data_IF_502599021083
#
_entry.id   IF_502599021083
#
_cell.length_a   1.000
_cell.length_b   1.000
_cell.length_c   1.000
_cell.angle_alpha   90.00
_cell.angle_beta   90.00
_cell.angle_gamma   90.00
#
_symmetry.space_group_name_H-M   'P 1'
#
loop_
_entity.id
_entity.type
_entity.pdbx_description
1 polymer ?
#
# COMPACT_ATOMS: atom_id res chain seq x y z
N UNK A 1 12.53 4.54 -24.57
CA UNK A 1 12.40 5.62 -23.73
C UNK A 1 10.96 5.41 -23.33
N UNK A 2 10.59 5.14 -21.88
CA UNK A 2 8.99 5.13 -21.63
C UNK A 2 8.29 6.51 -21.79
N UNK A 3 7.52 6.93 -22.17
CA UNK A 3 6.78 8.33 -21.95
C UNK A 3 5.63 7.98 -21.40
N UNK A 4 5.66 9.05 -20.27
CA UNK A 4 4.40 8.88 -19.00
C UNK A 4 3.83 10.61 -19.29
N UNK A 5 2.81 10.65 -18.96
CA UNK A 5 1.97 12.12 -18.93
C UNK A 5 1.06 11.80 -17.54
N UNK A 6 1.88 11.88 -16.70
CA UNK A 6 1.24 12.07 -15.27
C UNK A 6 -0.03 12.82 -14.74
N UNK A 7 0.31 14.60 -15.27
CA UNK A 7 -0.88 15.23 -14.84
C UNK A 7 -0.10 16.81 -15.94
N UNK A 8 -1.38 17.46 -16.10
CA UNK A 8 -1.34 18.48 -17.34
C UNK A 8 -0.29 19.50 -16.83
N UNK A 9 0.17 20.76 -17.28
CA UNK A 9 0.55 22.12 -16.76
C UNK A 9 -0.15 22.67 -16.07
N UNK A 10 -0.09 22.30 -14.57
CA UNK A 10 -1.37 22.79 -13.68
C UNK A 10 -0.55 24.08 -13.02
N UNK A 11 0.51 24.82 -13.88
CA UNK A 11 1.80 25.59 -12.92
C UNK A 11 1.22 27.12 -13.39
N UNK A 12 -0.43 27.88 -13.36
CA UNK A 12 -1.17 28.84 -13.51
C UNK A 12 -2.04 28.59 -12.72
N UNK A 13 -1.83 28.56 -11.79
CA UNK A 13 -3.09 28.86 -10.30
C UNK A 13 -3.84 30.11 -10.69
N UNK A 14 -3.51 31.69 -10.73
CA UNK A 14 -4.65 32.44 -11.10
C UNK A 14 -5.10 32.57 -12.55
N UNK A 15 -4.61 31.82 -13.55
CA UNK A 15 -5.03 31.69 -14.61
C UNK A 15 -5.78 30.51 -14.60
N UNK A 16 -5.85 29.76 -14.06
CA UNK A 16 -6.39 28.41 -13.82
C UNK A 16 -7.90 28.60 -13.93
N UNK A 17 -8.23 29.56 -13.68
CA UNK A 17 -10.00 30.15 -13.88
C UNK A 17 -10.34 30.67 -15.32
N UNK A 18 -9.48 30.70 -16.16
CA UNK A 18 -9.58 31.18 -17.70
C UNK A 18 -9.21 30.13 -18.62
N UNK A 19 -10.51 29.35 -18.76
CA UNK A 19 -10.47 28.30 -20.26
C UNK A 19 -9.69 26.97 -20.21
N UNK A 20 -10.81 26.09 -20.43
CA UNK A 20 -10.75 24.77 -20.55
C UNK A 20 -10.12 24.82 -22.00
N UNK A 21 -10.10 25.65 -22.79
CA UNK A 21 -9.13 26.29 -24.59
C UNK A 21 -7.50 26.44 -24.14
N UNK A 22 -6.92 26.86 -23.12
CA UNK A 22 -5.40 27.15 -23.06
C UNK A 22 -4.89 25.41 -22.56
N UNK A 23 -6.08 24.83 -21.63
CA UNK A 23 -5.80 23.53 -20.95
C UNK A 23 -5.88 22.36 -22.68
N UNK A 24 -6.54 22.67 -23.48
CA UNK A 24 -6.25 21.99 -24.36
C UNK A 24 -5.07 22.13 -25.70
N UNK A 25 -4.88 23.11 -25.50
CA UNK A 25 -3.46 23.96 -26.09
C UNK A 25 -1.91 23.32 -26.31
N UNK A 26 -1.98 22.93 -24.66
CA UNK A 26 -0.21 22.43 -24.23
C UNK A 26 -0.54 21.27 -24.04
N UNK A 27 0.02 20.23 -25.28
CA UNK A 27 0.29 18.59 -24.55
C UNK A 27 0.99 18.80 -23.76
N UNK A 28 0.79 18.17 -22.61
CA UNK A 28 1.47 17.54 -21.40
C UNK A 28 2.74 17.12 -21.67
N UNK A 29 3.68 17.48 -20.99
CA UNK A 29 5.10 17.32 -21.84
C UNK A 29 5.15 15.56 -21.60
N UNK A 30 5.56 15.25 -22.39
CA UNK A 30 5.82 13.60 -22.65
C UNK A 30 7.49 13.37 -21.74
N UNK A 31 6.63 12.43 -20.46
CA UNK A 31 8.26 12.34 -19.86
C UNK A 31 8.97 11.30 -20.25
N UNK A 32 9.67 11.45 -20.89
CA UNK A 32 10.78 9.84 -19.93
C UNK A 32 10.87 9.62 -18.81
N UNK A 33 10.44 8.00 -18.65
CA UNK A 33 10.07 7.74 -17.43
C UNK A 33 12.03 7.33 -17.10
N UNK A 34 12.62 7.57 -16.04
CA UNK A 34 13.58 7.25 -16.28
C UNK A 34 14.03 5.52 -15.51
N UNK A 35 15.19 4.92 -15.80
CA UNK A 35 15.45 3.92 -15.99
C UNK A 35 15.13 3.23 -14.37
N UNK A 36 15.31 3.56 -13.56
CA UNK A 36 15.48 3.65 -12.35
C UNK A 36 14.05 3.63 -11.44
N UNK A 37 13.24 4.42 -12.08
CA UNK A 37 11.83 4.62 -11.91
C UNK A 37 10.99 3.28 -11.91
N UNK A 38 11.31 2.89 -13.80
CA UNK A 38 11.02 1.80 -13.76
C UNK A 38 11.19 0.62 -13.51
N UNK A 39 12.70 0.53 -12.80
CA UNK A 39 12.96 -0.48 -12.02
C UNK A 39 12.15 -0.79 -10.78
N UNK A 40 12.13 0.48 -10.19
CA UNK A 40 11.37 0.64 -8.87
C UNK A 40 10.04 -0.11 -9.29
N UNK A 41 9.67 0.41 -10.00
CA UNK A 41 8.16 -0.12 -10.75
C UNK A 41 8.25 -1.49 -10.61
N UNK A 42 8.83 -2.65 -11.05
CA UNK A 42 8.84 -3.72 -11.23
C UNK A 42 8.88 -4.56 -9.96
N UNK A 43 10.01 -3.64 -8.33
CA UNK A 43 9.88 -4.55 -7.83
C UNK A 43 8.35 -3.88 -6.81
N UNK A 44 7.90 -2.71 -6.77
CA UNK A 44 6.42 -2.83 -6.59
C UNK A 44 5.35 -3.38 -6.98
N UNK A 45 5.53 -4.12 -8.27
CA UNK A 45 4.68 -5.10 -8.76
C UNK A 45 4.59 -6.15 -8.21
N UNK A 46 6.08 -6.98 -8.19
CA UNK A 46 6.46 -8.14 -7.52
C UNK A 46 6.19 -7.67 -5.52
N UNK A 47 6.24 -6.85 -5.14
CA UNK A 47 5.52 -6.78 -3.57
C UNK A 47 4.40 -7.10 -3.70
N UNK A 48 4.09 -6.14 -4.16
CA UNK A 48 2.27 -6.25 -4.52
C UNK A 48 1.49 -7.42 -4.86
N UNK A 49 2.02 -7.89 -5.85
CA UNK A 49 1.64 -9.58 -6.19
C UNK A 49 1.45 -10.73 -4.95
N UNK A 50 2.76 -10.82 -4.45
CA UNK A 50 3.07 -11.04 -3.05
C UNK A 50 2.32 -11.21 -2.16
N UNK A 51 2.31 -9.95 -1.65
CA UNK A 51 1.04 -9.37 -0.51
C UNK A 51 -0.39 -10.07 -1.31
N UNK A 52 -0.67 -9.79 -2.38
CA UNK A 52 -1.89 -10.54 -3.12
C UNK A 52 -2.02 -11.76 -2.26
N UNK A 53 -1.14 -12.56 -3.22
CA UNK A 53 -1.17 -14.02 -3.03
C UNK A 53 -1.04 -14.98 -1.37
N UNK A 54 -0.45 -14.09 -0.93
CA UNK A 54 -0.12 -14.60 1.00
C UNK A 54 -1.82 -14.15 1.43
N UNK A 55 -2.18 -12.84 1.03
CA UNK A 55 -3.32 -12.57 2.01
C UNK A 55 -4.56 -13.39 1.39
N UNK A 56 -4.67 -13.78 0.07
CA UNK A 56 -5.74 -14.76 -0.09
C UNK A 56 -5.86 -15.74 0.45
N UNK A 57 -5.28 -16.50 1.28
CA UNK A 57 -5.20 -17.19 2.25
C UNK A 57 -5.84 -16.86 3.31
N UNK A 58 -5.16 -15.30 3.98
CA UNK A 58 -5.48 -14.75 5.28
C UNK A 58 -7.18 -14.34 4.99
N UNK A 59 -7.60 -14.33 6.65
CA UNK A 59 -8.95 -14.40 7.05
C UNK A 59 -9.62 -13.22 6.21
N UNK A 60 -9.09 -12.39 6.69
CA UNK A 60 -9.87 -10.97 5.43
C UNK A 60 -9.87 -10.68 4.06
N UNK A 61 -9.08 -11.50 3.38
CA UNK A 61 -8.71 -11.94 2.28
C UNK A 61 -9.98 -12.99 1.65
N UNK A 62 -9.36 -14.25 2.30
CA UNK A 62 -10.55 -15.17 2.10
C UNK A 62 -11.91 -14.72 2.42
N UNK A 63 -12.21 -13.97 3.32
CA UNK A 63 -13.89 -13.62 3.59
C UNK A 63 -13.97 -12.79 2.45
N UNK A 64 -13.21 -11.63 2.11
CA UNK A 64 -13.49 -10.79 0.71
C UNK A 64 -13.62 -11.39 -0.92
N UNK A 65 -12.78 -12.47 -0.91
CA UNK A 65 -12.75 -13.33 -2.33
C UNK A 65 -14.60 -14.02 -2.35
N UNK A 66 -14.65 -14.36 -1.28
CA UNK A 66 -16.07 -15.30 -0.75
C UNK A 66 -17.55 -14.29 -0.86
N UNK A 67 -17.00 -13.02 -0.16
CA UNK A 67 -18.05 -12.10 -0.81
C UNK A 67 -18.13 -11.28 -2.46
N UNK A 68 -16.87 -11.44 -2.96
CA UNK A 68 -16.82 -10.95 -4.25
C UNK A 68 -17.32 -12.10 -4.79
N UNK A 69 -17.08 -13.41 -4.94
CA UNK A 69 -17.92 -14.76 -5.78
C UNK A 69 -19.63 -15.18 -5.13
N UNK A 70 -20.52 -14.39 -3.87
CA UNK A 70 -21.62 -14.35 -3.41
C UNK A 70 -22.04 -13.13 -4.17
N UNK A 71 -21.70 -11.80 -4.95
CA UNK A 71 -22.29 -10.62 -5.18
C UNK A 71 -21.98 -10.92 -6.57
N UNK A 72 -21.00 -11.42 -7.20
CA UNK A 72 -21.55 -11.87 -8.60
C UNK A 72 -22.42 -13.08 -9.34
N UNK A 73 -22.93 -13.86 -8.20
CA UNK A 73 -23.68 -14.67 -8.78
C UNK A 73 -22.46 -15.92 -8.98
N UNK A 74 -23.25 -16.94 -9.80
CA UNK A 74 -22.45 -18.16 -9.65
C UNK A 74 -21.71 -18.31 -11.66
N UNK A 75 -20.45 -18.27 -10.98
CA UNK A 75 -19.46 -18.35 -12.61
C UNK A 75 -19.67 -16.99 -13.92
N UNK A 76 -19.03 -16.25 -14.02
CA UNK A 76 -18.99 -15.27 -14.83
C UNK A 76 -17.86 -15.68 -16.09
N UNK A 77 -18.65 -15.76 -17.12
CA UNK A 77 -17.68 -16.97 -18.25
C UNK A 77 -16.88 -16.06 -19.06
N UNK A 78 -16.84 -14.47 -18.79
CA UNK A 78 -16.15 -13.41 -18.95
C UNK A 78 -15.84 -12.54 -17.79
N UNK A 79 -15.23 -13.41 -16.58
CA UNK A 79 -14.96 -12.23 -15.58
C UNK A 79 -13.37 -12.03 -15.60
N UNK A 80 -13.33 -11.43 -14.67
CA UNK A 80 -12.15 -11.04 -13.65
C UNK A 80 -11.25 -12.32 -12.77
N UNK A 81 -10.27 -12.78 -13.13
CA UNK A 81 -9.90 -13.31 -11.92
C UNK A 81 -9.63 -13.45 -10.22
N UNK A 82 -9.55 -14.24 -9.99
CA UNK A 82 -9.08 -13.64 -8.03
C UNK A 82 -7.89 -14.41 -8.18
N UNK A 83 -7.19 -14.07 -8.38
CA UNK A 83 -5.94 -14.54 -8.44
C UNK A 83 -5.45 -15.73 -7.34
N UNK A 84 -4.29 -16.33 -7.11
CA UNK A 84 -4.69 -17.38 -5.98
C UNK A 84 -5.67 -18.60 -6.14
N UNK A 85 -6.72 -18.35 -6.88
CA UNK A 85 -7.80 -19.24 -6.72
C UNK A 85 -8.37 -19.71 -8.42
N UNK A 86 -9.04 -20.08 -8.64
CA UNK A 86 -9.76 -21.24 -10.55
C UNK A 86 -10.95 -19.73 -10.31
N UNK A 87 -11.68 -19.15 -9.52
CA UNK A 87 -12.86 -17.92 -9.11
C UNK A 87 -12.72 -17.02 -9.79
N UNK A 88 -13.57 -16.86 -10.98
CA UNK A 88 -13.54 -15.68 -12.11
C UNK A 88 -14.89 -14.60 -11.34
N UNK A 89 -15.20 -13.14 -11.45
CA UNK A 89 -15.89 -12.46 -10.76
C UNK A 89 -16.36 -11.39 -11.68
N UNK A 90 -17.23 -10.57 -11.52
CA UNK A 90 -16.82 -9.16 -12.18
C UNK A 90 -15.85 -8.67 -12.07
N UNK A 91 -15.40 -7.58 -12.82
CA UNK A 91 -14.28 -6.70 -12.77
C UNK A 91 -14.29 -5.89 -11.19
N UNK A 92 -15.17 -4.86 -10.93
CA UNK A 92 -15.04 -4.17 -9.60
C UNK A 92 -15.31 -5.23 -8.18
N UNK A 93 -15.56 -6.33 -8.04
CA UNK A 93 -15.97 -7.29 -7.13
C UNK A 93 -14.45 -7.52 -6.90
N UNK A 94 -13.54 -8.32 -7.92
CA UNK A 94 -12.37 -8.81 -8.23
C UNK A 94 -11.11 -7.73 -7.75
N UNK A 95 -11.57 -6.53 -7.99
CA UNK A 95 -10.45 -5.33 -7.55
C UNK A 95 -10.63 -5.53 -6.18
N UNK A 96 -12.01 -5.22 -5.49
CA UNK A 96 -11.82 -5.38 -4.35
C UNK A 96 -11.64 -6.47 -3.32
N UNK A 97 -11.73 -7.44 -3.90
CA UNK A 97 -11.22 -8.99 -3.01
C UNK A 97 -9.81 -8.74 -3.08
N UNK A 98 -9.37 -8.86 -4.28
CA UNK A 98 -7.77 -8.53 -4.49
C UNK A 98 -7.02 -7.47 -3.82
N UNK A 99 -7.51 -6.30 -3.88
CA UNK A 99 -6.96 -5.21 -2.91
C UNK A 99 -7.32 -5.40 -1.32
N UNK A 100 -7.97 -5.65 -0.97
CA UNK A 100 -8.22 -6.61 0.33
C UNK A 100 -7.16 -7.49 1.02
N UNK A 101 -6.95 -8.26 -0.33
CA UNK A 101 -6.09 -9.47 -0.11
C UNK A 101 -5.08 -9.15 0.20
N UNK A 102 -4.03 -7.72 -0.96
CA UNK A 102 -3.12 -7.72 -0.99
C UNK A 102 -2.75 -6.37 0.60
N UNK A 103 -3.54 -6.07 0.89
CA UNK A 103 -3.32 -5.18 1.79
C UNK A 103 -3.29 -5.67 3.10
N UNK A 104 -4.40 -6.99 3.91
CA UNK A 104 -4.79 -7.35 5.29
C UNK A 104 -3.45 -8.44 5.63
N UNK A 105 -2.38 -8.41 5.28
CA UNK A 105 -1.27 -9.27 5.84
C UNK A 105 -0.39 -8.01 6.20
N UNK A 106 -0.99 -6.74 6.06
CA UNK A 106 -0.24 -5.11 6.69
C UNK A 106 1.41 -5.55 5.95
N UNK A 107 2.21 -6.24 5.06
CA UNK A 107 3.28 -6.02 4.43
C UNK A 107 3.11 -5.39 2.99
N UNK A 108 2.25 -5.10 2.63
CA UNK A 108 2.15 -3.92 1.58
C UNK A 108 2.99 -2.61 1.42
N UNK A 109 3.43 -1.82 0.68
CA UNK A 109 4.28 -0.80 0.46
C UNK A 109 3.73 0.43 0.67
N UNK A 110 4.40 1.04 0.90
CA UNK A 110 3.52 2.70 1.57
C UNK A 110 4.32 4.00 1.27
N UNK A 111 3.75 5.06 0.95
CA UNK A 111 4.41 6.35 0.79
C UNK A 111 4.23 6.97 1.93
N UNK A 112 5.45 6.98 3.00
CA UNK A 112 5.47 7.41 3.89
C UNK A 112 4.68 9.35 4.02
N UNK A 113 4.94 10.35 3.70
CA UNK A 113 4.62 11.43 3.20
C UNK A 113 3.30 11.69 2.90
N UNK A 114 2.29 10.79 2.01
CA UNK A 114 1.56 10.83 1.74
C UNK A 114 0.45 10.03 2.29
N UNK A 115 0.95 9.30 3.38
CA UNK A 115 0.48 8.07 4.17
C UNK A 115 -0.19 6.85 3.79
N UNK A 116 -0.09 6.71 2.56
CA UNK A 116 -0.83 5.91 1.54
C UNK A 116 -0.25 4.52 1.39
N UNK A 117 -0.60 3.42 1.66
CA UNK A 117 -0.87 2.69 0.75
C UNK A 117 -1.01 2.15 -0.71
N UNK A 118 -0.11 1.81 -1.99
CA UNK A 118 -0.54 2.02 -3.18
C UNK A 118 -0.49 1.17 -3.87
N UNK A 119 0.75 0.12 -3.91
CA UNK A 119 0.45 -0.96 -5.05
C UNK A 119 -0.54 -1.91 -4.87
N UNK A 120 -0.95 -1.83 -3.40
CA UNK A 120 -1.92 -2.99 -2.81
C UNK A 120 -3.37 -2.62 -3.97
N UNK A 121 -3.34 -1.63 -3.97
CA UNK A 121 -4.95 -1.12 -4.73
C UNK A 121 -4.58 -0.83 -6.08
N UNK A 122 -3.74 -0.39 -6.73
CA UNK A 122 -3.20 -0.26 -8.55
C UNK A 122 -2.84 -1.70 -8.99
N UNK A 123 -2.23 -2.35 -8.81
CA UNK A 123 -2.06 -3.62 -9.08
C UNK A 123 -2.79 -4.17 -9.26
N UNK A 124 -3.09 -4.88 -8.71
CA UNK A 124 -4.92 -5.99 -8.54
C UNK A 124 -5.73 -4.90 -9.78
N UNK A 125 -5.90 -3.61 -9.55
CA UNK A 125 -7.05 -3.58 -10.83
C UNK A 125 -6.67 -2.92 -12.12
N UNK A 126 -5.13 -3.46 -12.07
CA UNK A 126 -4.61 -2.90 -13.19
C UNK A 126 -4.63 -4.37 -14.09
N UNK A 127 -4.49 -5.57 -13.30
CA UNK A 127 -4.27 -7.23 -13.48
C UNK A 127 -5.51 -7.39 -13.91
N UNK A 128 -6.79 -7.00 -13.49
CA UNK A 128 -8.33 -6.89 -13.82
C UNK A 128 -8.63 -6.28 -15.33
N UNK A 129 -7.92 -5.30 -15.54
CA UNK A 129 -7.87 -4.71 -16.66
C UNK A 129 -7.44 -4.82 -17.68
N UNK A 130 -5.67 -5.35 -17.47
CA UNK A 130 -5.46 -6.11 -18.77
C UNK A 130 -5.76 -7.54 -18.72
N UNK A 131 -6.44 -7.92 -17.89
CA UNK A 131 -7.29 -9.51 -18.36
C UNK A 131 -8.14 -9.39 -19.24
N UNK A 132 -9.00 -8.07 -19.17
CA UNK A 132 -10.33 -7.90 -19.95
C UNK A 132 -9.81 -6.75 -21.18
N UNK A 133 -9.13 -6.09 -21.08
CA UNK A 133 -8.86 -5.47 -22.17
C UNK A 133 -7.65 -5.48 -23.26
N UNK A 134 -6.47 -6.61 -22.28
CA UNK A 134 -4.84 -6.93 -22.97
C UNK A 134 -4.05 -5.76 -22.88
N UNK A 135 -3.03 -6.01 -22.86
CA UNK A 135 -2.21 -4.68 -22.49
C UNK A 135 -0.80 -4.72 -22.94
N UNK A 136 0.26 -4.62 -23.32
CA UNK A 136 1.86 -4.60 -23.82
C UNK A 136 2.40 -4.40 -22.30
N UNK A 137 3.33 -5.15 -21.87
CA UNK A 137 3.94 -4.71 -20.66
C UNK A 137 4.46 -3.68 -20.31
N UNK A 138 5.28 -2.67 -21.61
CA UNK A 138 5.52 -1.58 -21.28
C UNK A 138 4.05 -0.68 -20.87
N UNK A 139 2.84 -0.24 -21.41
CA UNK A 139 1.67 0.10 -20.69
C UNK A 139 1.37 -0.49 -19.26
N UNK A 140 1.46 -1.52 -19.40
CA UNK A 140 1.31 -2.36 -18.01
C UNK A 140 2.38 -1.57 -16.75
N UNK A 141 3.56 -1.78 -17.55
CA UNK A 141 4.36 -0.66 -16.26
C UNK A 141 3.96 1.11 -16.49
N UNK A 142 4.31 1.56 -17.76
CA UNK A 142 3.59 2.97 -17.26
C UNK A 142 2.06 3.13 -16.58
N UNK A 143 1.40 2.60 -17.12
CA UNK A 143 -0.03 2.56 -16.14
C UNK A 143 0.32 2.23 -14.46
N UNK A 144 1.10 1.10 -13.72
CA UNK A 144 1.44 1.14 -12.75
C UNK A 144 2.18 2.85 -12.20
N UNK A 145 3.12 3.36 -12.90
CA UNK A 145 3.67 4.49 -12.49
C UNK A 145 3.10 5.64 -12.45
N UNK A 146 2.22 5.98 -13.17
CA UNK A 146 0.80 6.78 -13.08
C UNK A 146 0.00 6.55 -12.02
N UNK A 147 -0.57 5.40 -11.71
CA UNK A 147 -1.14 4.87 -10.32
C UNK A 147 -0.96 4.87 -9.02
N UNK A 148 0.99 5.34 -9.20
CA UNK A 148 1.68 5.34 -7.94
C UNK A 148 1.88 6.87 -7.70
N UNK A 149 1.79 7.47 -8.92
CA UNK A 149 2.50 9.50 -8.77
C UNK A 149 1.05 9.90 -8.48
N UNK A 150 -0.36 9.61 -9.12
CA UNK A 150 -1.52 9.83 -8.80
C UNK A 150 -1.93 9.69 -7.35
N UNK A 151 -1.88 8.84 -7.32
CA UNK A 151 -2.04 8.27 -5.48
C UNK A 151 -1.30 9.14 -4.22
N UNK A 152 0.35 9.15 -4.32
CA UNK A 152 1.32 10.09 -3.99
C UNK A 152 0.85 11.37 -3.81
N UNK A 153 0.64 12.07 -4.91
CA UNK A 153 0.74 13.38 -5.25
C UNK A 153 -0.70 13.68 -4.75
N UNK A 154 -1.63 12.95 -4.49
CA UNK A 154 -2.89 13.11 -4.05
C UNK A 154 -3.22 13.55 -2.78
N UNK A 155 -2.04 12.43 -2.20
CA UNK A 155 -2.10 12.25 -0.42
C UNK A 155 -1.22 13.62 -0.19
N UNK A 156 -0.28 14.01 -1.05
CA UNK A 156 0.55 14.82 -0.43
C UNK A 156 0.19 16.61 -0.59
N UNK A 157 -0.67 16.64 -1.33
CA UNK A 157 -0.96 17.75 -1.39
C UNK A 157 -2.56 18.13 -0.41
N UNK A 158 -3.29 17.12 -0.16
CA UNK A 158 -4.28 17.35 1.23
C UNK A 158 -3.38 17.24 2.37
N UNK A 159 -2.16 17.17 2.71
CA UNK A 159 -1.59 16.80 4.34
C UNK A 159 -2.03 15.38 4.91
N UNK A 160 -1.87 14.44 4.01
CA UNK A 160 -2.59 13.28 4.26
C UNK A 160 -2.19 12.68 5.82
N UNK A 161 -1.16 13.09 6.34
CA UNK A 161 -0.37 13.05 7.83
C UNK A 161 -1.40 13.36 8.95
N UNK A 162 -1.82 14.60 8.40
CA UNK A 162 -2.64 15.71 9.22
C UNK A 162 -4.38 15.08 9.02
N UNK A 163 -5.11 14.75 8.13
CA UNK A 163 -5.91 13.75 7.73
C UNK A 163 -6.15 12.61 8.70
N UNK A 164 -5.14 11.95 8.81
CA UNK A 164 -4.94 10.96 9.28
C UNK A 164 -5.00 10.65 10.34
N UNK A 165 -4.45 11.88 11.27
CA UNK A 165 -4.90 12.09 12.74
C UNK A 165 -6.51 12.84 13.48
N UNK A 166 -7.15 12.90 12.43
CA UNK A 166 -8.48 13.07 12.37
C UNK A 166 -9.36 12.22 12.26
N UNK A 167 -8.71 11.04 12.19
CA UNK A 167 -9.68 9.78 11.83
C UNK A 167 -10.05 9.14 10.49
N UNK A 168 -9.49 9.91 9.30
CA UNK A 168 -9.52 9.53 8.09
C UNK A 168 -8.62 8.83 7.59
N UNK A 169 -8.91 7.39 6.93
CA UNK A 169 -7.95 6.65 6.06
C UNK A 169 -7.39 7.20 4.55
N UNK A 170 -5.92 7.86 4.87
CA UNK A 170 -5.43 8.35 3.45
C UNK A 170 -5.72 7.55 1.99
N UNK A 171 -5.38 6.25 2.50
CA UNK A 171 -5.65 5.10 1.58
C UNK A 171 -6.56 4.99 0.58
N UNK A 172 -7.68 4.79 1.86
CA UNK A 172 -9.09 5.04 1.60
C UNK A 172 -9.35 6.26 0.34
N UNK A 173 -9.37 7.22 1.01
CA UNK A 173 -9.43 8.64 0.16
C UNK A 173 -8.85 8.84 -0.91
N UNK A 174 -7.28 8.70 -1.33
CA UNK A 174 -6.58 8.62 -1.89
C UNK A 174 -6.66 7.73 -3.01
N UNK A 175 -7.01 6.00 -2.78
CA UNK A 175 -6.50 5.40 -4.00
C UNK A 175 -7.68 5.32 -4.95
N UNK A 176 -8.55 5.79 -5.10
CA UNK A 176 -9.80 5.62 -5.91
C UNK A 176 -8.86 6.18 -7.29
N UNK A 177 -8.06 7.62 -6.89
CA UNK A 177 -7.76 8.71 -7.97
C UNK A 177 -6.38 7.95 -8.89
N UNK A 178 -5.68 7.20 -7.84
CA UNK A 178 -4.99 6.37 -8.49
C UNK A 178 -5.09 5.16 -9.53
N UNK A 179 -6.23 4.09 -8.73
CA UNK A 179 -6.96 3.41 -9.54
C UNK A 179 -7.35 4.04 -11.26
N UNK A 180 -8.33 5.30 -11.12
CA UNK A 180 -8.61 5.47 -11.87
C UNK A 180 -7.35 6.07 -13.24
N UNK A 181 -6.46 6.99 -12.56
CA UNK A 181 -5.34 7.27 -13.50
C UNK A 181 -4.73 5.91 -14.07
N UNK A 182 -4.16 5.24 -13.23
CA UNK A 182 -3.42 4.01 -13.60
C UNK A 182 -4.46 2.99 -15.10
N UNK A 183 -5.56 3.17 -14.67
CA UNK A 183 -6.91 2.36 -15.74
C UNK A 183 -7.31 3.24 -17.07
N UNK A 184 -6.84 4.74 -16.66
CA UNK A 184 -7.12 5.56 -17.74
C UNK A 184 -6.03 5.49 -18.85
N UNK A 185 -4.68 5.36 -18.22
CA UNK A 185 -3.24 5.13 -18.84
C UNK A 185 -3.30 3.77 -19.49
N UNK A 186 -3.65 2.51 -18.88
CA UNK A 186 -3.64 1.54 -19.91
C UNK A 186 -4.68 1.56 -21.04
N UNK A 187 -5.94 1.89 -20.51
CA UNK A 187 -6.94 1.99 -21.74
C UNK A 187 -6.20 3.05 -23.19
N UNK A 188 -5.03 4.00 -22.91
CA UNK A 188 -4.99 4.56 -23.25
C UNK A 188 -5.50 6.04 -24.20
N UNK A 189 -6.24 6.13 -22.66
CA UNK A 189 -7.08 7.12 -22.67
C UNK A 189 -6.85 8.68 -23.09
N UNK A 190 -7.30 9.73 -24.20
CA UNK A 190 -6.87 11.19 -23.80
C UNK A 190 -7.39 11.89 -22.76
N UNK A 191 -6.32 13.26 -22.00
CA UNK A 191 -5.96 13.51 -21.31
C UNK A 191 -7.54 13.80 -20.43
N UNK A 192 -8.18 15.10 -21.27
CA UNK A 192 -9.59 15.18 -21.24
C UNK A 192 -10.64 13.88 -20.41
N UNK A 193 -10.07 12.59 -20.78
CA UNK A 193 -11.31 11.15 -20.69
C UNK A 193 -10.63 11.02 -19.11
N UNK A 194 -9.43 11.03 -19.21
CA UNK A 194 -9.02 10.69 -17.50
C UNK A 194 -9.16 11.66 -16.47
N UNK A 195 -9.05 12.92 -16.74
CA UNK A 195 -9.64 14.05 -15.81
C UNK A 195 -10.77 13.83 -15.88
N UNK A 196 -11.77 13.43 -16.61
CA UNK A 196 -13.15 13.16 -16.20
C UNK A 196 -13.14 11.78 -15.01
N UNK A 197 -12.39 10.93 -15.61
CA UNK A 197 -12.25 9.73 -14.48
C UNK A 197 -12.42 10.05 -13.47
N UNK A 198 -10.95 11.05 -12.99
CA UNK A 198 -10.67 11.55 -11.90
C UNK A 198 -11.89 11.90 -11.27
N UNK A 199 -12.48 12.89 -11.89
CA UNK A 199 -13.85 13.91 -12.01
C UNK A 199 -14.69 12.90 -10.78
N UNK A 200 -15.22 11.79 -11.38
CA UNK A 200 -16.02 11.00 -11.38
C UNK A 200 -15.52 9.71 -9.86
N UNK A 201 -13.98 9.81 -9.53
CA UNK A 201 -13.39 9.29 -8.50
C UNK A 201 -13.64 10.37 -7.14
N UNK A 202 -13.52 11.38 -7.58
CA UNK A 202 -13.66 12.37 -6.27
C UNK A 202 -15.21 12.25 -5.72
N UNK A 203 -16.05 11.77 -6.22
CA UNK A 203 -17.28 11.71 -5.37
C UNK A 203 -17.66 10.58 -5.06
N UNK A 204 -16.68 9.32 -4.34
CA UNK A 204 -16.60 8.44 -4.40
C UNK A 204 -15.12 7.89 -3.18
N UNK A 205 -14.18 9.20 -3.27
CA UNK A 205 -13.45 9.12 -2.08
C UNK A 205 -14.06 9.56 -0.83
N UNK A 206 -13.00 8.42 0.26
CA UNK A 206 -13.80 8.43 1.36
C UNK A 206 -13.27 7.34 2.40
N UNK A 207 -12.96 7.39 3.13
CA UNK A 207 -13.09 6.41 4.74
C UNK A 207 -12.42 6.43 5.91
N UNK A 208 -12.70 5.74 6.90
CA UNK A 208 -12.44 5.77 8.23
C UNK A 208 -11.52 5.24 8.48
N UNK A 209 -10.51 5.50 9.78
CA UNK A 209 -9.76 4.65 10.38
C UNK A 209 -10.11 3.80 11.31
N UNK A 210 -11.53 4.23 11.25
CA UNK A 210 -11.96 3.07 12.97
C UNK A 210 -12.19 1.74 12.65
N UNK A 211 -11.96 1.25 14.10
CA UNK A 211 -12.22 -0.12 13.70
C UNK A 211 -10.73 -0.81 13.67
N UNK A 212 -9.83 -0.29 13.49
CA UNK A 212 -8.34 -0.52 13.32
C UNK A 212 -8.26 -1.44 15.07
N UNK A 213 -8.35 -0.69 16.16
CA UNK A 213 -7.52 -1.46 17.36
C UNK A 213 -8.78 -2.39 17.62
N UNK A 214 -9.93 -2.27 17.44
CA UNK A 214 -10.84 -3.63 17.68
C UNK A 214 -10.88 -4.89 17.15
N UNK A 215 -9.48 -4.59 16.11
CA UNK A 215 -9.89 -5.64 14.85
C UNK A 215 -10.53 -6.20 14.12
N UNK A 216 -11.68 -4.96 13.89
CA UNK A 216 -12.62 -5.10 12.75
C UNK A 216 -12.27 -5.55 11.22
N UNK A 217 -11.96 -7.15 11.21
CA UNK A 217 -11.59 -7.17 9.73
C UNK A 217 -12.33 -6.72 8.34
N UNK A 218 -13.28 -6.11 8.63
CA UNK A 218 -13.96 -5.32 7.97
C UNK A 218 -13.24 -3.86 6.94
N UNK A 219 -12.09 -3.68 7.97
CA UNK A 219 -11.51 -2.34 7.41
C UNK A 219 -10.77 -2.43 6.47
N UNK A 220 -10.42 -3.67 6.12
CA UNK A 220 -9.41 -4.48 4.95
C UNK A 220 -10.83 -4.74 3.97
N UNK A 221 -11.53 -4.60 3.90
CA UNK A 221 -13.07 -4.45 2.73
C UNK A 221 -12.91 -2.97 2.08
N UNK A 222 -12.99 -2.43 3.49
CA UNK A 222 -12.68 -0.71 3.03
C UNK A 222 -11.73 -0.21 2.21
N UNK A 223 -10.64 -1.05 2.50
CA UNK A 223 -9.20 -0.81 1.67
C UNK A 223 -9.79 -1.04 0.45
N UNK A 224 -10.08 -2.40 0.17
CA UNK A 224 -10.27 -2.95 -1.29
C UNK A 224 -11.58 -2.28 -1.81
N UNK A 225 -12.38 -1.72 -1.12
CA UNK A 225 -13.63 -0.67 -1.96
C UNK A 225 -13.45 0.62 -2.45
N UNK A 226 -11.79 1.31 -2.10
CA UNK A 226 -11.56 2.26 -2.26
C UNK A 226 -10.61 2.30 -4.02
N UNK A 227 -10.10 1.03 -4.38
CA UNK A 227 -9.63 -0.21 -5.38
C UNK A 227 -11.24 0.13 -6.55
N UNK A 228 -12.34 -0.68 -5.87
CA UNK A 228 -13.14 -0.56 -6.28
C UNK A 228 -13.82 0.78 -7.27
N UNK A 229 -13.58 1.41 -5.93
CA UNK A 229 -14.44 2.57 -6.73
C UNK A 229 -13.43 3.49 -8.11
N UNK A 230 -12.70 3.45 -7.71
CA UNK A 230 -11.83 4.01 -9.09
C UNK A 230 -11.82 2.98 -10.27
N UNK A 231 -12.16 1.73 -10.11
CA UNK A 231 -12.23 0.74 -11.40
C UNK A 231 -13.68 0.96 -11.78
N UNK A 232 -14.83 1.68 -10.94
CA UNK A 232 -16.74 1.95 -11.10
C UNK A 232 -16.40 3.10 -11.88
N UNK A 233 -15.22 4.26 -11.06
CA UNK A 233 -14.87 5.98 -11.98
C UNK A 233 -14.58 5.52 -13.31
N UNK A 234 -13.85 4.49 -14.08
CA UNK A 234 -13.28 4.12 -15.25
C UNK A 234 -14.39 3.46 -16.26
N UNK A 235 -14.90 2.65 -15.11
CA UNK A 235 -16.45 1.89 -15.86
C UNK A 235 -17.47 2.93 -16.32
N UNK A 236 -17.72 3.96 -15.51
CA UNK A 236 -18.82 4.84 -15.68
C UNK A 236 -18.30 5.64 -17.02
N UNK A 237 -17.10 6.32 -16.77
CA UNK A 237 -16.65 6.88 -17.77
C UNK A 237 -16.22 6.33 -19.05
N UNK A 238 -16.13 5.40 -19.15
CA UNK A 238 -16.29 4.33 -20.58
C UNK A 238 -17.71 4.64 -21.25
N UNK A 239 -18.48 4.65 -20.14
CA UNK A 239 -20.34 4.38 -20.60
C UNK A 239 -20.43 5.96 -20.73
N UNK A 240 -19.73 6.91 -20.76
CA UNK A 240 -20.09 8.58 -21.17
C UNK A 240 -20.46 9.01 -19.49
N UNK A 241 -20.67 8.69 -18.04
CA UNK A 241 -21.10 9.19 -17.40
C UNK A 241 -19.81 10.50 -17.08
N UNK A 242 -20.13 11.73 -16.91
CA UNK A 242 -19.31 12.89 -16.59
C UNK A 242 -18.88 13.34 -15.25
N UNK A 243 -18.00 13.62 -14.52
CA UNK A 243 -17.36 13.71 -13.13
C UNK A 243 -17.24 15.30 -13.45
N UNK A 244 -17.46 15.96 -12.23
CA UNK A 244 -17.04 17.26 -12.27
C UNK A 244 -15.34 18.09 -12.66
N UNK A 245 -15.61 18.80 -13.23
CA UNK A 245 -13.94 19.21 -13.69
C UNK A 245 -13.35 19.68 -13.13
N UNK A 246 -13.83 20.88 -12.03
CA UNK A 246 -12.73 21.38 -11.06
C UNK A 246 -12.61 20.30 -9.71
N UNK A 247 -12.45 19.18 -9.72
CA UNK A 247 -12.77 18.24 -8.72
C UNK A 247 -11.99 17.80 -7.79
N UNK A 248 -10.72 18.82 -7.50
CA UNK A 248 -9.70 19.08 -6.95
C UNK A 248 -10.15 20.46 -6.17
N UNK A 249 -9.88 21.48 -7.18
CA UNK A 249 -9.41 22.84 -6.65
C UNK A 249 -10.86 23.46 -6.76
N UNK A 250 -12.08 23.36 -7.14
CA UNK A 250 -13.48 23.91 -6.41
C UNK A 250 -13.74 24.04 -4.69
N UNK A 251 -14.10 25.04 -4.56
CA UNK A 251 -14.35 25.59 -2.99
C UNK A 251 -15.06 24.41 -2.12
N UNK A 252 -15.60 23.43 -2.89
CA UNK A 252 -16.61 22.44 -2.33
C UNK A 252 -15.66 20.85 -3.13
N UNK A 253 -14.78 21.30 -3.93
CA UNK A 253 -13.60 20.22 -4.08
C UNK A 253 -13.06 19.66 -2.96
N UNK A 254 -12.58 18.36 -3.61
CA UNK A 254 -11.79 17.60 -2.64
C UNK A 254 -10.73 18.13 -2.29
N UNK A 255 -10.01 18.69 -2.58
CA UNK A 255 -8.29 19.12 -1.89
C UNK A 255 -9.11 20.21 -0.71
N UNK A 256 -9.73 21.12 -0.85
CA UNK A 256 -10.72 22.16 0.22
C UNK A 256 -11.47 21.51 0.74
N UNK A 257 -12.09 20.80 0.68
CA UNK A 257 -12.93 19.76 1.77
C UNK A 257 -11.90 19.23 2.63
N UNK A 258 -10.92 18.64 2.39
CA UNK A 258 -10.60 17.53 3.10
C UNK A 258 -9.36 18.68 3.92
N UNK A 259 -8.52 19.56 3.57
CA UNK A 259 -7.68 20.18 3.84
C UNK A 259 -7.77 21.82 3.51
N UNK A 260 -7.36 22.75 4.96
CA UNK A 260 -7.53 24.13 4.43
C UNK A 260 -6.37 24.76 3.81
N UNK A 261 -5.54 24.36 3.70
CA UNK A 261 -4.42 25.20 3.01
C UNK A 261 -3.53 23.75 1.84
N UNK A 262 -4.36 23.24 1.35
CA UNK A 262 -4.20 22.60 0.06
C UNK A 262 -2.56 23.02 -0.32
N UNK A 263 -1.76 21.90 -0.47
CA UNK A 263 -0.54 21.83 -0.88
C UNK A 263 -0.21 21.87 -2.35
N UNK A 264 -0.83 22.82 -3.28
CA UNK A 264 -0.89 22.28 -4.69
C UNK A 264 0.09 21.97 -5.83
N UNK A 265 1.30 22.14 -5.30
CA UNK A 265 3.14 22.24 -5.65
C UNK A 265 3.23 20.43 -6.00
N UNK A 266 2.71 19.77 -4.92
CA UNK A 266 2.53 18.55 -5.37
C UNK A 266 1.52 18.20 -6.84
N UNK A 267 0.60 18.85 -6.88
CA UNK A 267 -0.73 18.18 -8.26
C UNK A 267 0.30 19.13 -9.60
N UNK A 268 0.86 20.20 -9.42
CA UNK A 268 1.70 20.51 -9.93
C UNK A 268 2.76 20.44 -11.01
N UNK A 269 3.50 20.37 -9.99
CA UNK A 269 5.09 19.87 -10.17
C UNK A 269 5.09 18.32 -11.13
N UNK A 270 6.36 18.61 -11.99
CA UNK A 270 6.82 17.47 -12.93
C UNK A 270 7.72 17.07 -12.93
N UNK A 271 8.86 17.76 -11.98
CA UNK A 271 10.18 17.44 -11.72
C UNK A 271 10.77 16.52 -11.36
N UNK A 272 9.45 15.58 -10.71
CA UNK A 272 10.27 14.83 -9.62
C UNK A 272 8.73 13.42 -9.70
N UNK A 273 9.34 12.51 -9.27
CA UNK A 273 8.92 10.91 -9.59
C UNK A 273 8.48 10.81 -7.96
N UNK A 274 7.85 10.71 -7.26
CA UNK A 274 7.54 9.88 -5.76
C UNK A 274 7.14 8.46 -5.99
N UNK A 275 7.35 7.49 -7.13
CA UNK A 275 7.56 6.20 -6.51
C UNK A 275 8.69 5.93 -5.95
N UNK A 276 10.11 6.17 -6.15
CA UNK A 276 11.03 5.76 -5.71
C UNK A 276 11.06 5.94 -3.85
N UNK A 277 10.17 7.28 -3.81
CA UNK A 277 10.00 7.16 -2.16
C UNK A 277 9.06 6.31 -2.05
N UNK A 278 8.30 5.78 -2.34
CA UNK A 278 7.95 4.48 -1.82
C UNK A 278 8.09 3.63 -1.07
N UNK A 279 8.41 3.56 0.19
CA UNK A 279 8.48 2.06 0.93
C UNK A 279 8.09 0.79 0.78
N UNK A 280 9.03 0.03 0.95
CA UNK A 280 8.29 -1.30 1.36
C UNK A 280 8.95 -2.38 2.85
N UNK A 281 7.41 -2.88 2.66
CA UNK A 281 7.51 -2.88 4.20
C UNK A 281 8.07 -4.68 4.43
N UNK A 282 9.41 -4.82 5.27
CA UNK A 282 9.96 -6.05 5.19
C UNK A 282 9.44 -6.81 6.60
N UNK A 283 8.38 -6.22 7.28
CA UNK A 283 7.47 -6.89 8.55
C UNK A 283 5.89 -6.50 8.16
N UNK A 284 5.40 -7.40 8.57
CA UNK A 284 3.98 -8.00 8.67
C UNK A 284 3.05 -6.74 9.75
N UNK A 285 3.88 -5.72 10.01
CA UNK A 285 2.89 -5.11 10.93
C UNK A 285 2.56 -3.23 10.55
N UNK A 286 2.33 -2.73 11.24
CA UNK A 286 1.83 -1.39 10.97
C UNK A 286 3.20 -0.65 11.02
N UNK A 287 3.60 0.38 9.70
CA UNK A 287 4.44 1.20 9.49
C UNK A 287 5.38 1.83 10.90
N UNK A 288 4.31 2.33 11.52
CA UNK A 288 5.02 2.77 12.64
C UNK A 288 5.95 1.96 13.61
N UNK A 289 6.10 0.67 14.01
CA UNK A 289 6.62 -0.63 14.66
C UNK A 289 7.99 -0.43 13.43
N UNK A 290 7.97 -0.36 12.50
CA UNK A 290 9.21 -1.08 11.70
C UNK A 290 10.70 -0.76 12.48
N UNK A 291 10.83 0.57 12.71
CA UNK A 291 11.77 1.07 13.69
C UNK A 291 12.25 0.58 14.75
N UNK A 292 11.20 0.10 15.21
CA UNK A 292 11.29 -0.78 16.87
C UNK A 292 11.45 -2.39 16.53
N UNK A 293 10.39 -2.52 15.30
CA UNK A 293 11.00 -4.16 15.04
C UNK A 293 12.65 -4.15 14.70
N UNK A 294 13.45 -3.50 14.07
CA UNK A 294 14.58 -3.24 13.60
C UNK A 294 15.84 -2.89 14.75
N UNK A 295 14.97 -2.10 15.67
CA UNK A 295 15.80 -1.92 16.49
C UNK A 295 16.06 -3.00 17.27
N UNK A 296 15.03 -3.57 18.26
CA UNK A 296 15.15 -5.00 18.79
C UNK A 296 15.81 -5.63 18.12
N UNK A 297 15.73 -6.37 16.77
CA UNK A 297 16.40 -7.24 15.87
C UNK A 297 17.75 -7.07 16.32
N UNK A 298 18.40 -6.04 15.85
CA UNK A 298 20.28 -5.49 16.09
C UNK A 298 20.48 -5.77 17.61
N UNK A 299 19.30 -5.03 18.84
CA UNK A 299 19.62 -5.17 19.82
C UNK A 299 20.17 -6.91 19.95
N UNK A 300 19.08 -7.52 20.19
CA UNK A 300 18.54 -8.92 20.18
C UNK A 300 19.97 -9.73 19.66
N UNK A 301 20.42 -9.44 18.58
CA UNK A 301 21.61 -10.44 17.97
C UNK A 301 22.84 -9.38 18.64
N UNK A 302 23.44 -8.79 18.68
CA UNK A 302 24.61 -7.96 19.36
C UNK A 302 24.97 -8.08 20.47
N UNK A 303 23.60 -8.39 21.54
CA UNK A 303 24.22 -8.76 22.54
C UNK A 303 23.45 -10.21 23.04
N UNK A 304 23.33 -10.80 22.11
CA UNK A 304 22.75 -11.95 22.36
C UNK A 304 21.79 -12.42 23.70
N UNK A 305 20.59 -11.28 23.63
CA UNK A 305 19.72 -11.91 24.26
C UNK A 305 18.65 -12.41 24.15
N UNK A 306 18.05 -13.69 25.27
CA UNK A 306 17.39 -14.53 24.96
C UNK A 306 16.27 -13.49 25.52
N UNK A 307 14.71 -14.22 25.40
CA UNK A 307 13.23 -13.78 26.35
C UNK A 307 13.50 -13.90 27.89
N UNK A 308 14.28 -14.51 28.31
CA UNK A 308 14.23 -14.90 29.42
C UNK A 308 14.79 -14.21 30.48
N UNK A 309 16.36 -13.48 29.71
CA UNK A 309 17.20 -11.92 29.89
C UNK A 309 16.56 -11.07 30.05
N UNK A 310 15.48 -10.46 29.54
CA UNK A 310 14.79 -9.57 29.18
C UNK A 310 13.90 -9.12 30.46
N UNK A 311 14.08 -8.10 31.36
CA UNK A 311 13.36 -7.61 31.93
C UNK A 311 12.33 -6.35 31.71
N UNK A 312 12.59 -5.64 31.14
CA UNK A 312 11.57 -4.62 30.15
C UNK A 312 12.46 -4.20 28.87
N UNK A 313 11.42 -3.75 27.99
CA UNK A 313 11.58 -3.67 26.02
C UNK A 313 10.32 -2.35 26.65
N UNK A 314 11.12 -1.02 26.22
CA UNK A 314 10.48 0.27 25.99
C UNK A 314 10.66 0.51 24.65
N UNK A 315 9.62 0.88 23.86
CA UNK A 315 9.14 1.63 22.39
C UNK A 315 9.04 2.91 22.64
N UNK A 316 9.88 3.74 22.16
CA UNK A 316 9.81 5.05 21.87
C UNK A 316 9.35 5.18 19.75
N UNK A 317 8.60 5.91 19.91
CA UNK A 317 7.97 6.52 18.90
C UNK A 317 7.42 7.73 18.54
N UNK A 318 7.58 8.72 17.34
CA UNK A 318 6.57 9.73 17.42
C UNK A 318 5.63 10.40 18.15
N UNK A 319 4.96 11.31 18.71
CA UNK A 319 4.00 11.08 20.01
C UNK A 319 2.98 10.84 18.81
N UNK A 320 2.84 11.69 17.67
CA UNK A 320 1.60 11.42 16.99
C UNK A 320 1.02 9.80 16.94
N UNK A 321 2.37 9.19 16.63
CA UNK A 321 2.04 7.52 16.41
C UNK A 321 1.81 6.51 17.54
N UNK A 322 2.21 7.33 18.96
CA UNK A 322 2.31 6.15 20.40
C UNK A 322 0.54 6.26 20.38
N UNK A 323 -0.64 6.76 20.13
CA UNK A 323 -1.73 6.27 20.36
C UNK A 323 -2.14 5.40 19.49
N UNK A 324 -2.00 5.17 18.44
CA UNK A 324 -2.21 4.35 17.37
C UNK A 324 -1.61 3.10 17.66
N UNK A 325 -0.37 2.67 18.23
CA UNK A 325 0.75 1.15 18.22
C UNK A 325 0.48 1.09 19.78
N UNK A 326 -0.06 1.69 20.68
CA UNK A 326 0.25 1.63 21.81
C UNK A 326 -1.18 0.77 22.59
N UNK A 327 -1.25 -0.71 22.52
CA UNK A 327 -2.73 -1.45 22.16
C UNK A 327 -1.90 -2.52 23.46
N UNK A 328 -1.99 -2.67 24.76
CA UNK A 328 -1.46 -3.57 25.51
C UNK A 328 -2.33 -4.48 26.05
N UNK A 329 -3.68 -4.23 25.25
CA UNK A 329 -4.80 -5.42 25.61
C UNK A 329 -4.80 -6.60 24.92
N UNK A 330 -4.26 -7.57 25.13
CA UNK A 330 -4.26 -8.73 24.66
C UNK A 330 -5.44 -9.31 23.77
N UNK A 331 -4.97 -9.99 22.61
CA UNK A 331 -6.43 -10.30 21.62
C UNK A 331 -5.57 -11.26 21.15
N UNK A 332 -6.59 -12.49 20.21
CA UNK A 332 -6.48 -13.32 19.73
C UNK A 332 -6.89 -12.89 18.35
N UNK A 333 -7.46 -12.09 17.93
CA UNK A 333 -7.17 -11.37 16.42
C UNK A 333 -6.25 -10.72 15.77
N UNK A 334 -6.00 -11.16 14.69
CA UNK A 334 -4.83 -11.19 13.65
C UNK A 334 -5.06 -9.50 13.60
N UNK A 335 -6.09 -9.22 13.19
CA UNK A 335 -6.07 -7.69 12.53
C UNK A 335 -5.73 -6.26 13.70
N UNK A 336 -5.87 -6.77 15.12
CA UNK A 336 -5.79 -6.20 16.39
C UNK A 336 -4.68 -5.94 16.92
N UNK A 337 -3.87 -7.48 16.59
CA UNK A 337 -2.57 -7.46 16.89
C UNK A 337 -1.56 -6.72 16.09
N UNK A 338 -2.00 -6.70 14.41
CA UNK A 338 -1.10 -5.95 13.56
C UNK A 338 -0.40 -4.70 14.03
N UNK A 339 -0.69 -4.00 14.50
CA UNK A 339 -0.88 -3.01 15.12
C UNK A 339 -0.24 -2.55 16.85
N UNK A 340 -0.58 -3.87 17.32
CA UNK A 340 0.00 -3.74 18.84
C UNK A 340 1.51 -3.74 18.53
N UNK A 341 1.92 -2.39 19.30
CA UNK A 341 3.65 -2.22 19.86
C UNK A 341 3.81 -3.40 20.97
N UNK A 342 2.86 -3.59 21.81
CA UNK A 342 3.11 -4.45 22.81
C UNK A 342 3.36 -6.06 22.23
N UNK A 343 2.24 -6.75 21.66
CA UNK A 343 2.63 -7.57 20.55
C UNK A 343 3.96 -8.01 19.67
N UNK A 344 3.87 -7.31 18.81
CA UNK A 344 5.01 -7.08 17.72
C UNK A 344 6.04 -7.16 18.68
N UNK A 345 6.68 -6.15 19.21
CA UNK A 345 7.79 -6.32 20.36
C UNK A 345 8.03 -7.83 20.50
N UNK A 346 7.16 -8.78 21.74
CA UNK A 346 6.95 -9.42 22.38
C UNK A 346 7.05 -10.83 21.92
N UNK A 347 6.61 -10.66 20.49
CA UNK A 347 6.54 -12.06 19.53
C UNK A 347 7.87 -11.86 18.55
N UNK A 348 8.66 -10.87 18.38
CA UNK A 348 9.47 -10.68 17.83
C UNK A 348 10.76 -10.85 18.60
N UNK A 349 10.63 -10.77 20.27
CA UNK A 349 11.34 -10.75 20.99
C UNK A 349 11.16 -12.76 21.40
N UNK A 350 10.61 -13.36 21.17
CA UNK A 350 10.38 -14.51 21.45
C UNK A 350 11.04 -15.49 20.30
N UNK A 351 10.87 -14.82 19.16
CA UNK A 351 11.24 -15.28 17.89
C UNK A 351 12.53 -15.26 16.96
N UNK A 352 13.18 -14.29 17.79
CA UNK A 352 14.15 -13.85 17.17
C UNK A 352 13.94 -12.97 15.22
N UNK A 353 12.47 -13.07 15.01
CA UNK A 353 12.53 -13.03 13.76
C UNK A 353 10.74 -12.28 13.44
N UNK A 354 9.86 -11.51 13.09
CA UNK A 354 8.68 -11.29 12.51
C UNK A 354 8.25 -11.35 11.23
N UNK A 355 7.39 -12.06 11.03
CA UNK A 355 6.49 -12.83 9.69
C UNK A 355 5.56 -13.16 9.57
N UNK A 356 4.74 -13.54 8.64
CA UNK A 356 3.08 -13.65 8.64
C UNK A 356 2.78 -14.98 9.67
N UNK A 357 3.86 -15.87 9.81
CA UNK A 357 3.52 -17.10 10.83
C UNK A 357 3.27 -16.33 12.44
N UNK A 358 3.71 -15.38 12.49
CA UNK A 358 4.29 -14.29 14.30
C UNK A 358 2.86 -14.31 14.61
N UNK A 359 1.65 -14.17 13.30
CA UNK A 359 0.49 -14.16 13.39
C UNK A 359 -0.33 -15.25 13.35
N UNK A 360 -0.18 -16.39 13.80
CA UNK A 360 -0.97 -17.41 13.90
C UNK A 360 -1.51 -17.68 14.80
N UNK A 361 -2.27 -18.66 14.92
CA UNK A 361 -3.25 -19.13 16.27
C UNK A 361 -2.17 -19.28 17.68
N UNK A 362 -1.15 -20.25 16.74
CA UNK A 362 0.22 -20.46 18.01
C UNK A 362 0.76 -19.57 19.30
N UNK A 363 0.98 -18.28 18.46
CA UNK A 363 1.81 -16.95 19.03
C UNK A 363 0.31 -16.15 19.45
N UNK A 364 -0.67 -15.93 19.10
CA UNK A 364 -2.19 -15.22 19.41
C UNK A 364 -2.57 -15.88 20.67
N UNK A 365 -2.29 -17.08 20.94
CA UNK A 365 -3.00 -17.53 21.97
C UNK A 365 -1.66 -17.76 23.20
N UNK A 366 -0.11 -17.67 22.48
CA UNK A 366 0.85 -18.27 23.64
C UNK A 366 1.08 -17.50 25.04
N UNK A 367 1.04 -17.73 26.11
CA UNK A 367 0.84 -17.38 27.15
C UNK A 367 2.57 -16.91 27.65
N UNK A 368 3.47 -17.16 26.48
CA UNK A 368 5.37 -16.89 26.73
C UNK A 368 4.89 -15.39 26.09
N UNK A 369 3.86 -15.42 25.03
CA UNK A 369 3.77 -14.18 24.15
C UNK A 369 3.14 -13.20 25.22
N UNK A 370 2.17 -13.61 25.39
CA UNK A 370 1.10 -12.69 26.62
C UNK A 370 2.28 -12.22 27.92
N UNK A 371 3.18 -12.93 28.65
CA UNK A 371 4.00 -12.40 29.54
C UNK A 371 5.19 -11.66 29.02
N UNK A 372 5.68 -12.03 27.87
CA UNK A 372 6.42 -10.46 27.18
C UNK A 372 6.07 -9.53 26.91
N UNK A 373 4.35 -9.72 26.87
CA UNK A 373 3.86 -8.35 26.19
C UNK A 373 3.45 -7.43 27.85
N UNK A 374 3.75 -8.19 28.69
CA UNK A 374 3.18 -7.03 29.86
C UNK A 374 4.94 -6.77 30.26
N UNK A 375 6.42 -7.07 29.92
CA UNK A 375 7.63 -6.33 29.55
C UNK A 375 7.54 -5.06 28.92
N UNK A 376 6.55 -5.19 27.89
CA UNK A 376 6.74 -4.20 26.33
C UNK A 376 5.54 -2.58 27.20
N UNK A 377 6.71 -1.49 27.31
CA UNK A 377 6.24 -0.33 27.32
C UNK A 377 6.10 0.29 25.65
N UNK A 378 5.13 1.10 25.32
CA UNK A 378 5.05 1.99 24.42
C UNK A 378 4.78 3.59 24.62
N UNK A 379 5.87 4.61 24.89
CA UNK A 379 5.69 5.92 24.61
C UNK A 379 5.92 6.45 23.22
N UNK A 380 5.46 8.16 23.16
CA UNK A 380 5.86 8.52 22.53
C UNK A 380 7.10 9.66 23.21
N UNK A 381 7.78 10.03 21.75
CA UNK A 381 9.15 10.49 22.07
C UNK A 381 9.25 12.00 21.36
N UNK A 382 9.59 13.11 22.05
CA UNK A 382 9.63 14.58 21.50
C UNK A 382 10.56 14.65 20.56
N UNK A 383 11.53 13.75 20.67
CA UNK A 383 13.32 13.71 20.24
C UNK A 383 12.61 13.20 18.38
N UNK A 384 11.99 12.17 18.56
CA UNK A 384 11.76 11.48 17.91
C UNK A 384 10.33 12.28 16.38
N UNK A 385 9.53 13.26 17.15
CA UNK A 385 9.10 13.97 16.30
C UNK A 385 9.71 15.09 14.91
N UNK A 386 10.85 15.28 15.44
CA UNK A 386 11.73 15.89 14.37
C UNK A 386 12.00 15.43 12.84
N UNK A 387 11.59 13.69 12.63
CA UNK A 387 11.67 13.32 11.80
C UNK A 387 10.87 12.51 11.42
N UNK A 388 9.69 13.09 11.34
CA UNK A 388 8.35 12.74 11.20
C UNK A 388 7.52 13.98 10.16
N UNK A 389 6.74 14.08 8.87
CA UNK A 389 6.74 12.79 8.24
C UNK A 389 7.39 12.19 7.30
N UNK A 390 8.45 12.61 7.33
CA UNK A 390 9.70 12.29 6.21
C UNK A 390 9.97 10.79 6.82
N UNK A 391 10.63 9.94 8.21
CA UNK A 391 10.39 9.01 8.32
C UNK A 391 10.23 8.70 9.84
N UNK A 392 9.34 7.86 9.83
CA UNK A 392 8.50 6.38 10.67
C UNK A 392 9.62 6.16 11.95
N UNK A 393 9.86 7.04 12.64
CA UNK A 393 11.59 6.89 13.21
C UNK A 393 11.31 6.02 14.67
N UNK A 394 11.71 5.43 15.42
CA UNK A 394 11.64 4.68 16.31
C UNK A 394 13.19 3.95 17.14
N UNK A 395 12.87 3.83 18.72
CA UNK A 395 14.24 4.25 19.24
C UNK A 395 13.57 2.92 20.79
N UNK A 396 14.62 1.61 20.36
CA UNK A 396 13.97 0.40 21.99
C UNK A 396 14.96 0.81 22.87
N UNK A 397 14.59 0.58 23.87
CA UNK A 397 16.07 0.30 25.25
C UNK A 397 15.28 -0.72 25.66
N UNK A 398 16.32 -1.77 25.74
CA UNK A 398 16.17 -3.10 26.93
C UNK A 398 16.56 -3.13 27.60
N UNK A 399 15.98 -3.49 28.94
CA UNK A 399 16.84 -3.81 30.75
C UNK A 399 16.73 -5.06 30.80
N UNK A 400 17.92 -5.63 30.68
CA UNK A 400 17.89 -6.87 31.39
C UNK A 400 17.78 -7.50 32.87
N UNK A 401 17.52 -8.82 33.12
CA UNK A 401 17.24 -8.98 34.43
C UNK A 401 18.94 -8.68 35.18
N UNK A 402 20.25 -8.96 34.65
CA UNK A 402 21.41 -8.61 35.02
C UNK A 402 21.46 -7.35 35.56
N UNK A 403 20.69 -6.36 35.07
CA UNK A 403 21.20 -4.77 35.20
C UNK A 403 21.75 -4.07 34.08
N UNK A 404 21.92 -4.62 32.99
CA UNK A 404 22.86 -3.75 31.83
C UNK A 404 21.00 -3.46 30.88
N UNK A 405 21.13 -2.54 30.39
CA UNK A 405 20.47 -1.42 29.55
C UNK A 405 21.12 -1.35 28.20
N UNK A 406 20.74 -1.08 27.13
CA UNK A 406 20.52 -1.01 26.33
C UNK A 406 20.22 -0.21 25.23
N UNK A 407 20.60 0.08 23.85
CA UNK A 407 19.45 1.56 23.23
C UNK A 407 19.78 1.59 21.62
N UNK A 408 18.91 1.11 21.37
CA UNK A 408 18.97 1.08 19.75
C UNK A 408 18.34 2.64 19.37
N UNK A 409 18.78 3.29 18.05
CA UNK A 409 17.54 4.08 17.35
C UNK A 409 17.56 4.11 15.86
N UNK A 410 16.41 3.94 15.51
CA UNK A 410 16.48 3.83 13.64
C UNK A 410 15.82 5.24 13.48
N UNK A 411 16.50 5.67 12.58
CA UNK A 411 15.45 6.75 11.90
C UNK A 411 14.75 6.15 10.57
N UNK A 412 15.63 5.99 9.65
CA UNK A 412 14.93 5.90 8.24
C UNK A 412 14.97 3.76 8.37
N UNK A 413 13.93 3.34 8.69
CA UNK A 413 14.05 1.63 9.00
C UNK A 413 13.97 1.18 7.74
N UNK A 414 14.75 -0.11 7.38
CA UNK A 414 14.50 -1.07 6.27
C UNK A 414 13.41 -0.77 5.43
N UNK A 415 13.53 -0.75 4.70
CA UNK A 415 12.74 -0.33 3.10
C UNK A 415 12.55 0.34 2.48
N UNK A 416 12.58 1.47 3.77
CA UNK A 416 12.65 3.33 3.16
C UNK A 416 13.88 3.54 1.99
N UNK A 417 13.66 4.37 1.29
CA UNK A 417 15.03 4.83 -0.05
C UNK A 417 16.44 4.96 0.64
N UNK A 418 16.33 5.17 2.02
CA UNK A 418 17.98 5.92 2.45
C UNK A 418 18.44 4.10 3.52
N UNK A 419 17.63 3.17 3.14
CA UNK A 419 17.75 1.56 3.98
C UNK A 419 17.07 0.44 2.99
N UNK A 420 17.45 0.82 1.73
CA UNK A 420 16.42 -0.58 0.84
C UNK A 420 16.80 -1.70 0.76
N UNK A 421 15.64 -2.01 0.83
CA UNK A 421 15.61 -3.68 0.56
C UNK A 421 16.29 -3.59 -1.24
N UNK A 422 17.12 -4.49 -1.27
CA UNK A 422 17.83 -5.09 -2.57
C UNK A 422 16.62 -5.59 -3.72
N UNK A 423 16.99 -5.87 -4.88
CA UNK A 423 15.97 -6.55 -5.38
C UNK A 423 15.88 -7.68 -4.85
N UNK A 424 17.43 -8.57 -4.51
CA UNK A 424 16.92 -9.92 -4.60
C UNK A 424 15.98 -10.19 -3.00
N UNK A 425 16.52 -8.96 -1.80
CA UNK A 425 14.99 -9.20 -0.86
C UNK A 425 14.05 -8.98 -1.60
N UNK A 426 13.32 -8.00 -2.24
CA UNK A 426 11.87 -8.33 -2.52
C UNK A 426 11.70 -9.69 -3.46
N UNK A 427 12.64 -10.40 -4.23
CA UNK A 427 12.46 -11.24 -5.14
C UNK A 427 12.44 -12.69 -3.72
N UNK A 428 12.82 -12.38 -2.98
CA UNK A 428 12.77 -13.44 -1.87
C UNK A 428 11.48 -13.39 -1.09
N UNK A 429 11.25 -12.12 -0.58
CA UNK A 429 10.18 -11.82 -0.29
C UNK A 429 8.66 -12.52 -0.79
N UNK A 430 8.84 -12.07 -2.13
CA UNK A 430 7.51 -12.57 -3.24
C UNK A 430 7.84 -14.03 -3.09
N UNK A 431 8.96 -14.85 -3.27
CA UNK A 431 8.87 -15.93 -3.39
C UNK A 431 8.34 -16.82 -1.94
N UNK A 432 8.87 -16.31 -0.76
CA UNK A 432 8.26 -16.79 0.12
C UNK A 432 6.89 -16.28 0.53
N UNK A 433 6.14 -15.28 0.06
CA UNK A 433 4.60 -15.33 -0.05
C UNK A 433 3.49 -15.96 -1.45
N UNK A 434 4.43 -15.92 -2.54
CA UNK A 434 3.69 -16.58 -3.62
C UNK A 434 3.63 -17.97 -3.92
N UNK A 435 4.80 -18.44 -3.18
CA UNK A 435 5.89 -20.12 -3.72
C UNK A 435 3.97 -21.19 -2.96
N UNK A 436 3.83 -20.76 -1.92
CA UNK A 436 2.81 -21.52 -1.36
C UNK A 436 1.63 -21.40 -2.35
N UNK A 437 1.23 -20.61 -2.63
CA UNK A 437 0.04 -20.55 -3.28
C UNK A 437 0.11 -20.76 -4.92
N UNK A 438 1.39 -20.68 -5.37
CA UNK A 438 1.40 -20.83 -6.77
C UNK A 438 2.16 -22.35 -7.16
N UNK A 439 3.07 -22.25 -5.79
CA UNK A 439 4.54 -22.95 -6.07
C UNK A 439 5.34 -22.29 -6.71
N UNK A 440 6.48 -23.09 -6.82
CA UNK A 440 7.86 -22.26 -6.75
C UNK A 440 8.14 -22.03 -8.21
N UNK A 441 7.71 -22.82 -9.29
CA UNK A 441 8.00 -22.63 -10.55
C UNK A 441 7.18 -21.81 -11.09
N UNK A 442 6.03 -21.48 -10.44
CA UNK A 442 5.35 -20.35 -11.11
C UNK A 442 5.17 -19.07 -10.34
N UNK A 443 5.53 -19.35 -9.22
CA UNK A 443 6.34 -17.77 -8.93
C UNK A 443 7.47 -17.52 -9.42
N UNK A 444 8.74 -18.01 -9.66
CA UNK A 444 10.10 -17.92 -10.98
C UNK A 444 9.55 -17.10 -11.74
N UNK A 445 8.54 -18.26 -12.36
CA UNK A 445 8.16 -17.73 -13.80
C UNK A 445 7.24 -15.76 -13.65
N UNK A 446 6.50 -15.78 -12.88
CA UNK A 446 6.40 -14.21 -12.32
C UNK A 446 7.16 -13.26 -12.45
N UNK A 447 8.42 -13.97 -11.75
CA UNK A 447 9.47 -12.87 -11.64
C UNK A 447 10.01 -12.57 -12.89
N UNK A 448 10.36 -13.27 -13.72
CA UNK A 448 10.92 -13.41 -15.01
C UNK A 448 9.88 -12.11 -15.86
N UNK A 449 8.61 -12.74 -15.57
CA UNK A 449 7.58 -12.45 -16.51
C UNK A 449 7.72 -10.61 -16.20
N UNK A 450 7.75 -10.27 -14.73
CA UNK A 450 7.76 -9.10 -14.46
C UNK A 450 9.07 -8.56 -15.13
N UNK A 451 10.10 -8.98 -15.01
CA UNK A 451 11.98 -8.28 -15.37
C UNK A 451 11.62 -8.10 -17.04
N UNK A 452 11.09 -8.86 -17.40
CA UNK A 452 10.56 -8.51 -18.84
C UNK A 452 9.50 -7.96 -19.06
N UNK A 453 8.68 -7.08 -18.57
CA UNK A 453 7.36 -6.00 -18.67
C UNK A 453 7.53 -5.05 -19.60
N UNK A 454 8.87 -4.13 -19.54
CA UNK A 454 9.54 -3.07 -19.83
C UNK A 454 9.51 -3.77 -21.84
N UNK A 455 9.82 -4.97 -22.37
CA UNK A 455 10.25 -5.87 -23.29
C UNK A 455 9.26 -6.53 -24.14
N UNK A 456 8.20 -6.65 -23.27
CA UNK A 456 6.76 -7.58 -23.77
C UNK A 456 5.97 -6.95 -24.19
N UNK A 457 5.11 -7.73 -25.85
CA UNK A 457 4.24 -7.14 -26.03
C UNK A 457 2.60 -7.69 -25.75
N UNK A 458 3.14 -8.24 -24.83
CA UNK A 458 1.54 -8.34 -23.41
C UNK A 458 2.00 -8.85 -22.26
N UNK A 459 1.24 -8.71 -21.64
CA UNK A 459 1.01 -8.97 -20.16
C UNK A 459 0.39 -10.63 -19.79
N UNK A 460 0.20 -11.15 -20.62
CA UNK A 460 -0.49 -12.58 -20.67
C UNK A 460 0.48 -13.44 -19.83
N UNK A 461 1.69 -13.51 -20.32
CA UNK A 461 2.87 -14.06 -19.81
C UNK A 461 2.83 -14.22 -18.38
N UNK A 462 2.60 -13.22 -17.48
CA UNK A 462 2.31 -12.51 -16.17
C UNK A 462 1.00 -13.29 -15.85
N UNK A 463 -0.22 -13.09 -16.52
CA UNK A 463 -1.65 -13.38 -15.92
C UNK A 463 -1.45 -14.82 -15.82
N UNK A 464 -1.00 -15.57 -16.99
CA UNK A 464 -0.50 -16.92 -16.92
C UNK A 464 0.10 -17.37 -15.83
N UNK A 465 1.03 -16.82 -15.30
CA UNK A 465 1.98 -17.22 -14.42
C UNK A 465 1.21 -17.24 -12.45
N UNK A 466 0.25 -16.00 -13.11
CA UNK A 466 -0.29 -16.13 -11.49
C UNK A 466 -1.30 -17.11 -11.45
N UNK A 467 -2.29 -17.99 -12.61
CA UNK A 467 -3.44 -18.10 -12.60
C UNK A 467 -3.07 -19.80 -11.90
N UNK A 468 -3.84 -20.21 -10.87
CA UNK A 468 -3.74 -21.53 -10.40
C UNK A 468 -4.36 -22.23 -11.43
N UNK A 469 -4.10 -23.96 -11.52
CA UNK A 469 -4.55 -24.59 -12.82
C UNK A 469 -6.04 -25.10 -11.83
N UNK A 470 -6.95 -25.53 -12.52
CA UNK A 470 -8.04 -26.09 -12.70
C UNK A 470 -7.59 -27.29 -13.00
#
# INVERSE_FOLDING_TARGET
ELQVDVFGDWSKSSEFMRSTEEFRANPIGVFVVPAEVADAAKLHILDSLGCLLAGSRLEPGRLAYNLAAAASGASVNHGSSLFGTTVKVCAPDAVQAMATAAHCGELDDIHGGAATCIGAMVVPALLALAEKYGASGERFLEAVIVGYETTARVGLSIDAPKLFARGWWPSTVCGAFGVAAAGARLLNWPVQRMANALGVASLHAGGMLTGGQEGATARHVAFGSAARNGMLALLATEQGLTGPRLAFEEPRGFCLTLCAEPRWEFLQSVDKFYLPEVAFKPYPCARQLHAGVEALLKLIQRHALTPASIQEIELFVPRQNASMVNRPAISTLRAATLGSGQYVMAVTALRGKIDLASFEEEFLCSEEVKRLMAKVKVSGSAELDRHFPTYWSGRVTIKTIGGQSYSEEIIAPKGERENPLSAADIEEKFLDLAAPVLGEARARAAIGAVDSLAASDSVATLLAALAVPV
#
